data_IF_492489053284
#
_entry.id   IF_492489053284
#
_cell.length_a   1.000
_cell.length_b   1.000
_cell.length_c   1.000
_cell.angle_alpha   90.00
_cell.angle_beta   90.00
_cell.angle_gamma   90.00
#
_symmetry.space_group_name_H-M   'P 1'
#
loop_
_entity.id
_entity.type
_entity.pdbx_description
1 polymer ?
#
# COMPACT_ATOMS: atom_id res chain seq x y z
N UNK A 1 -73.64 23.28 -29.73
CA UNK A 1 -73.29 24.28 -31.00
C UNK A 1 -72.29 23.15 -31.63
N UNK A 2 -72.92 22.66 -32.81
CA UNK A 2 -72.02 21.97 -33.43
C UNK A 2 -71.46 22.30 -34.54
N UNK A 3 -70.13 22.69 -35.04
CA UNK A 3 -69.47 23.33 -36.14
C UNK A 3 -69.48 22.05 -37.32
N UNK A 4 -69.70 22.94 -37.99
CA UNK A 4 -69.61 21.95 -39.85
C UNK A 4 -68.58 21.68 -40.44
N UNK A 5 -68.33 20.62 -40.60
CA UNK A 5 -67.23 19.93 -41.22
C UNK A 5 -67.41 20.31 -42.88
N UNK A 6 -66.42 20.79 -43.23
CA UNK A 6 -65.97 21.75 -44.38
C UNK A 6 -65.48 20.79 -45.08
N UNK A 7 -65.84 20.22 -45.82
CA UNK A 7 -65.54 19.06 -47.30
C UNK A 7 -64.29 19.64 -47.99
N UNK A 8 -62.97 19.24 -48.37
CA UNK A 8 -62.10 19.67 -49.29
C UNK A 8 -62.48 18.92 -49.97
N UNK A 9 -63.08 19.64 -51.46
CA UNK A 9 -63.39 19.67 -52.67
C UNK A 9 -61.75 19.34 -53.43
N UNK A 10 -61.53 18.19 -53.51
CA UNK A 10 -59.78 18.05 -54.45
C UNK A 10 -60.53 18.53 -55.58
N UNK A 11 -59.68 19.46 -56.22
CA UNK A 11 -59.96 19.84 -57.44
C UNK A 11 -59.33 19.06 -58.53
N UNK A 12 -59.89 18.19 -59.65
CA UNK A 12 -59.63 17.78 -60.89
C UNK A 12 -58.21 18.03 -61.55
N UNK A 13 -57.64 19.51 -61.05
CA UNK A 13 -56.85 20.06 -61.96
C UNK A 13 -55.29 19.44 -61.36
N UNK A 14 -55.00 19.06 -60.09
CA UNK A 14 -54.10 18.26 -59.81
C UNK A 14 -53.61 17.10 -60.30
N UNK A 15 -54.18 16.68 -61.54
CA UNK A 15 -53.88 15.03 -62.06
C UNK A 15 -52.89 15.20 -63.60
N UNK A 16 -52.75 16.39 -63.82
CA UNK A 16 -51.52 16.73 -64.67
C UNK A 16 -50.66 17.52 -64.79
N UNK A 17 -49.93 17.51 -63.62
CA UNK A 17 -48.51 18.09 -63.36
C UNK A 17 -47.87 17.16 -63.93
N UNK A 18 -46.83 17.41 -65.11
CA UNK A 18 -45.67 15.70 -65.45
C UNK A 18 -45.15 15.65 -64.67
N UNK A 19 -44.52 14.25 -64.57
CA UNK A 19 -43.57 13.79 -63.17
C UNK A 19 -42.18 14.79 -63.44
N UNK A 20 -42.19 15.83 -63.06
CA UNK A 20 -40.97 16.17 -62.48
C UNK A 20 -39.91 15.26 -61.21
N UNK A 21 -38.98 14.57 -62.41
CA UNK A 21 -38.41 14.13 -61.77
C UNK A 21 -38.06 14.49 -60.01
N UNK A 22 -37.97 14.54 -59.08
CA UNK A 22 -37.49 14.97 -58.16
C UNK A 22 -36.11 14.58 -58.14
N UNK A 23 -35.41 15.42 -58.06
CA UNK A 23 -33.91 15.65 -58.30
C UNK A 23 -33.60 14.46 -57.23
N UNK A 24 -32.93 13.75 -57.73
CA UNK A 24 -32.53 12.47 -56.97
C UNK A 24 -31.62 13.17 -55.81
N UNK A 25 -32.46 13.03 -54.55
CA UNK A 25 -32.04 13.26 -53.28
C UNK A 25 -30.16 12.95 -53.12
N UNK A 26 -29.56 14.29 -52.99
CA UNK A 26 -27.90 13.55 -53.47
C UNK A 26 -27.44 12.47 -52.22
N UNK A 27 -27.09 11.13 -52.32
CA UNK A 27 -27.21 10.09 -51.52
C UNK A 27 -26.08 10.31 -50.58
N UNK A 28 -26.83 10.36 -48.79
CA UNK A 28 -25.86 11.27 -47.83
C UNK A 28 -25.02 10.23 -47.78
N UNK A 29 -24.15 11.13 -47.79
CA UNK A 29 -21.83 10.60 -47.85
C UNK A 29 -22.04 10.19 -46.34
N UNK A 30 -21.46 8.60 -46.12
CA UNK A 30 -21.22 8.70 -44.79
C UNK A 30 -19.86 9.14 -44.30
N UNK A 31 -19.21 9.40 -42.82
CA UNK A 31 -17.94 10.12 -43.15
C UNK A 31 -17.36 9.31 -42.22
N UNK A 32 -16.20 9.08 -41.52
CA UNK A 32 -15.65 8.08 -41.19
C UNK A 32 -15.21 9.11 -39.98
N UNK A 33 -15.42 8.63 -38.64
CA UNK A 33 -15.93 9.34 -37.22
C UNK A 33 -14.35 9.44 -37.32
N UNK A 34 -13.12 9.31 -37.42
CA UNK A 34 -11.95 9.17 -36.74
C UNK A 34 -11.19 10.63 -37.92
N UNK A 35 -11.14 10.24 -39.28
CA UNK A 35 -10.60 11.43 -40.65
C UNK A 35 -11.96 11.78 -41.38
N UNK A 36 -12.62 12.06 -40.62
CA UNK A 36 -14.08 12.70 -41.61
C UNK A 36 -14.24 12.51 -43.17
N UNK A 37 -13.11 11.06 -43.50
CA UNK A 37 -12.76 10.75 -45.13
C UNK A 37 -14.72 9.57 -45.27
N UNK A 38 -14.95 10.57 -46.56
CA UNK A 38 -16.07 9.52 -47.10
C UNK A 38 -15.81 8.12 -46.56
N UNK A 39 -16.51 7.13 -46.59
CA UNK A 39 -16.87 5.64 -47.11
C UNK A 39 -17.83 5.12 -47.25
N UNK A 40 -17.88 4.24 -48.18
CA UNK A 40 -18.52 3.77 -49.07
C UNK A 40 -20.05 3.19 -48.44
N UNK A 41 -19.90 2.92 -47.03
CA UNK A 41 -20.99 1.67 -46.17
C UNK A 41 -20.64 1.92 -44.83
N UNK A 42 -21.28 1.77 -43.93
CA UNK A 42 -20.94 2.13 -42.49
C UNK A 42 -20.04 1.06 -41.56
N UNK A 43 -19.80 -0.74 -42.54
CA UNK A 43 -19.15 -1.56 -42.07
C UNK A 43 -17.80 -1.62 -42.41
N UNK A 44 -17.72 -0.48 -43.93
CA UNK A 44 -16.51 -0.48 -44.49
C UNK A 44 -14.92 -0.09 -43.89
N UNK A 45 -13.94 -0.48 -44.02
CA UNK A 45 -13.06 -0.23 -43.42
C UNK A 45 -12.47 1.14 -43.79
N UNK A 46 -12.56 2.63 -43.37
CA UNK A 46 -11.97 3.88 -44.08
C UNK A 46 -10.36 3.85 -44.41
N UNK A 47 -10.67 4.23 -46.32
CA UNK A 47 -9.67 3.77 -46.75
C UNK A 47 -8.34 4.74 -46.60
N UNK A 48 -8.80 5.94 -45.78
CA UNK A 48 -7.71 6.93 -45.31
C UNK A 48 -6.87 6.45 -43.89
N UNK A 49 -7.74 6.19 -43.12
CA UNK A 49 -7.35 5.89 -41.75
C UNK A 49 -7.33 4.44 -41.03
N UNK A 50 -7.80 3.56 -42.02
CA UNK A 50 -8.01 2.05 -41.81
C UNK A 50 -9.00 1.82 -40.14
N UNK A 51 -10.04 2.66 -40.28
CA UNK A 51 -10.65 2.60 -39.01
C UNK A 51 -12.15 1.87 -39.91
N UNK A 52 -12.56 0.96 -38.65
CA UNK A 52 -13.53 0.03 -39.37
C UNK A 52 -14.27 -0.09 -37.79
N UNK A 53 -15.99 0.10 -38.51
CA UNK A 53 -16.96 0.05 -37.57
C UNK A 53 -17.15 -1.43 -37.14
N UNK A 54 -16.31 -2.31 -36.94
CA UNK A 54 -16.43 -4.15 -37.00
C UNK A 54 -16.56 -4.69 -35.60
N UNK A 55 -17.16 -6.12 -35.87
CA UNK A 55 -17.09 -6.72 -34.57
C UNK A 55 -15.41 -7.25 -34.25
N UNK A 56 -14.62 -6.97 -34.76
CA UNK A 56 -13.08 -6.81 -34.70
C UNK A 56 -12.78 -5.93 -33.57
N UNK A 57 -13.54 -4.86 -33.77
CA UNK A 57 -12.83 -4.08 -32.72
C UNK A 57 -13.98 -4.42 -31.62
N UNK A 58 -15.05 -4.66 -31.10
CA UNK A 58 -15.98 -5.15 -30.07
C UNK A 58 -14.67 -6.22 -29.22
N UNK A 59 -14.27 -6.97 -29.77
CA UNK A 59 -13.50 -8.08 -29.31
C UNK A 59 -11.92 -7.37 -28.63
N UNK A 60 -11.40 -6.02 -29.60
CA UNK A 60 -10.33 -5.81 -28.87
C UNK A 60 -10.76 -5.05 -27.99
N UNK A 61 -11.60 -4.19 -27.57
CA UNK A 61 -11.99 -3.21 -26.27
C UNK A 61 -12.29 -4.48 -25.49
N UNK A 62 -12.90 -5.50 -25.75
CA UNK A 62 -13.19 -6.97 -25.04
C UNK A 62 -12.07 -7.41 -24.82
N UNK A 63 -10.66 -7.49 -25.35
CA UNK A 63 -9.66 -7.99 -24.46
C UNK A 63 -8.85 -7.33 -23.90
N UNK A 64 -8.67 -5.86 -24.50
CA UNK A 64 -8.04 -4.55 -23.48
C UNK A 64 -8.29 -4.74 -22.08
N UNK A 65 -9.88 -4.71 -21.81
CA UNK A 65 -10.34 -4.31 -20.87
C UNK A 65 -10.33 -6.21 -20.05
N UNK A 66 -10.30 -7.35 -20.19
CA UNK A 66 -9.61 -8.54 -19.73
C UNK A 66 -8.48 -8.81 -19.22
N UNK A 67 -7.48 -7.99 -20.29
CA UNK A 67 -6.51 -8.30 -19.89
C UNK A 67 -5.94 -7.07 -18.49
N UNK A 68 -6.83 -5.91 -18.61
CA UNK A 68 -6.70 -4.92 -17.74
C UNK A 68 -7.52 -5.47 -16.35
N UNK A 69 -8.43 -6.44 -16.31
CA UNK A 69 -8.97 -6.91 -15.50
C UNK A 69 -7.88 -7.97 -14.66
N UNK A 70 -7.41 -8.71 -15.64
CA UNK A 70 -6.37 -10.04 -15.45
C UNK A 70 -5.41 -8.98 -14.28
N UNK A 71 -4.51 -8.27 -14.80
CA UNK A 71 -3.54 -7.09 -14.39
C UNK A 71 -4.21 -6.89 -13.10
N UNK A 72 -5.05 -6.25 -12.44
CA UNK A 72 -6.02 -6.05 -11.63
C UNK A 72 -5.66 -6.80 -10.71
N UNK A 73 -6.49 -8.31 -10.67
CA UNK A 73 -6.75 -9.48 -10.22
C UNK A 73 -5.51 -9.97 -9.90
N UNK A 74 -3.93 -9.67 -10.65
CA UNK A 74 -2.98 -10.39 -9.94
C UNK A 74 -2.22 -9.39 -9.15
N UNK A 75 -2.80 -8.26 -9.56
CA UNK A 75 -2.16 -7.22 -7.95
C UNK A 75 -2.75 -7.11 -6.88
N UNK A 76 -3.97 -7.66 -6.80
CA UNK A 76 -4.97 -7.78 -5.37
C UNK A 76 -4.55 -9.23 -5.07
N UNK A 77 -3.95 -9.93 -5.58
CA UNK A 77 -3.12 -11.20 -4.97
C UNK A 77 -2.43 -11.15 -4.95
N UNK A 78 -1.49 -10.30 -4.68
CA UNK A 78 0.11 -9.50 -4.38
C UNK A 78 0.11 -9.59 -2.88
N UNK A 79 -0.62 -8.96 -2.04
CA UNK A 79 -1.22 -8.95 -0.45
C UNK A 79 -1.10 -10.18 0.08
N UNK A 80 -2.12 -10.52 -0.43
CA UNK A 80 -2.86 -12.37 0.07
C UNK A 80 -1.23 -13.29 0.28
N UNK A 81 -0.62 -13.35 -1.19
CA UNK A 81 0.48 -14.56 -0.91
C UNK A 81 1.43 -13.98 -0.77
N UNK A 82 2.10 -11.90 -0.70
CA UNK A 82 3.19 -11.84 0.64
C UNK A 82 2.74 -11.88 1.94
N UNK A 83 1.66 -11.93 2.36
CA UNK A 83 1.35 -12.99 3.85
C UNK A 83 1.51 -13.86 4.15
N UNK A 84 1.86 -15.04 3.45
CA UNK A 84 2.07 -16.17 3.79
C UNK A 84 3.87 -16.57 3.19
N UNK A 85 4.62 -15.30 2.60
CA UNK A 85 5.78 -15.19 2.83
C UNK A 85 6.82 -14.50 3.73
N UNK A 86 7.80 -15.42 3.96
CA UNK A 86 8.78 -14.80 4.81
C UNK A 86 9.52 -13.30 3.97
N UNK A 87 9.23 -12.40 4.78
CA UNK A 87 9.87 -10.82 4.44
C UNK A 87 11.38 -10.68 3.83
N UNK A 88 12.16 -11.72 4.85
CA UNK A 88 13.65 -12.28 4.42
C UNK A 88 14.05 -12.66 3.21
N UNK A 89 12.70 -13.26 2.41
CA UNK A 89 13.09 -14.44 1.19
C UNK A 89 13.07 -13.62 -0.10
N UNK A 90 14.19 -14.46 -0.90
CA UNK A 90 14.31 -14.17 -2.26
C UNK A 90 13.02 -13.78 -3.02
N UNK A 91 12.01 -15.00 -2.61
CA UNK A 91 10.81 -15.43 -3.11
C UNK A 91 9.68 -14.28 -3.06
N UNK A 92 10.28 -13.43 -1.73
CA UNK A 92 9.30 -12.10 -1.31
C UNK A 92 9.59 -11.03 -2.73
N UNK A 93 10.57 -10.82 -3.06
CA UNK A 93 11.45 -9.99 -3.74
C UNK A 93 10.64 -10.06 -5.55
N UNK A 94 11.10 -11.57 -5.53
CA UNK A 94 10.43 -11.99 -7.11
C UNK A 94 9.13 -12.07 -7.19
N UNK A 95 7.87 -12.32 -6.12
CA UNK A 95 6.57 -12.08 -6.19
C UNK A 95 6.34 -10.80 -6.36
N UNK A 96 6.68 -9.84 -5.52
CA UNK A 96 6.75 -8.23 -6.34
C UNK A 96 7.24 -7.97 -7.98
N UNK A 97 8.24 -8.30 -7.65
CA UNK A 97 8.55 -7.63 -9.34
C UNK A 97 7.34 -8.46 -9.80
N UNK A 98 7.24 -9.58 -10.22
CA UNK A 98 5.92 -9.98 -10.98
C UNK A 98 5.05 -9.31 -11.17
N UNK A 99 4.02 -9.04 -9.85
CA UNK A 99 3.10 -8.16 -9.54
C UNK A 99 3.41 -6.95 -10.03
N UNK A 100 4.31 -6.65 -10.12
CA UNK A 100 4.18 -5.12 -10.33
C UNK A 100 4.61 -5.18 -11.91
N UNK A 101 5.39 -5.72 -12.76
CA UNK A 101 4.91 -6.19 -14.58
C UNK A 101 3.51 -6.06 -14.53
N UNK A 102 2.93 -7.22 -13.96
CA UNK A 102 1.35 -7.37 -14.25
C UNK A 102 0.40 -5.95 -14.14
N UNK A 103 1.20 -5.12 -12.96
CA UNK A 103 0.46 -3.96 -13.32
C UNK A 103 0.58 -2.99 -13.83
N UNK A 104 1.84 -2.55 -14.69
CA UNK A 104 2.41 -2.54 -15.52
C UNK A 104 1.66 -2.69 -17.04
N UNK A 105 1.35 -3.85 -17.12
CA UNK A 105 0.93 -4.31 -18.57
C UNK A 105 -0.53 -3.74 -18.08
N UNK A 106 -1.50 -4.32 -17.01
CA UNK A 106 -2.53 -4.13 -16.77
C UNK A 106 -3.12 -2.67 -17.50
N UNK A 107 -2.11 -1.76 -16.71
CA UNK A 107 -2.09 0.02 -16.79
C UNK A 107 -2.46 0.25 -18.15
N UNK A 108 -1.19 -0.44 -18.97
CA UNK A 108 -1.08 0.14 -20.67
C UNK A 108 -2.56 -0.38 -20.95
N UNK A 109 -2.95 -1.74 -20.79
CA UNK A 109 -4.20 -1.88 -21.44
C UNK A 109 -5.53 -1.01 -21.18
N UNK A 110 -5.63 -0.66 -19.84
CA UNK A 110 -6.34 0.64 -19.39
C UNK A 110 -6.47 1.52 -20.34
N UNK A 111 -4.99 2.10 -20.38
CA UNK A 111 -4.88 3.10 -21.84
C UNK A 111 -4.96 2.64 -22.98
N UNK A 112 -5.07 1.54 -23.49
CA UNK A 112 -5.40 1.14 -24.40
C UNK A 112 -7.21 1.29 -24.94
N UNK A 113 -7.57 0.57 -23.72
CA UNK A 113 -9.63 0.11 -23.70
C UNK A 113 -9.97 2.07 -23.61
N UNK A 114 -9.32 2.85 -23.25
CA UNK A 114 -9.78 4.12 -22.68
C UNK A 114 -9.62 4.87 -24.08
N UNK A 115 -8.20 4.81 -24.51
CA UNK A 115 -8.28 5.56 -26.20
C UNK A 115 -9.19 4.30 -27.26
N UNK A 116 -9.39 3.52 -27.08
CA UNK A 116 -10.40 2.75 -27.56
C UNK A 116 -11.97 3.30 -28.11
N UNK A 117 -12.39 3.33 -26.39
CA UNK A 117 -13.33 4.02 -26.22
C UNK A 117 -13.86 5.56 -26.59
N UNK A 118 -12.91 6.09 -26.38
CA UNK A 118 -13.10 8.14 -26.76
C UNK A 118 -12.78 7.58 -28.39
N UNK A 119 -12.40 7.02 -29.33
CA UNK A 119 -11.86 6.46 -30.84
C UNK A 119 -13.12 6.30 -31.35
N UNK A 120 -14.12 6.14 -30.69
CA UNK A 120 -15.43 5.75 -30.96
C UNK A 120 -16.26 7.09 -31.22
N UNK A 121 -16.29 7.96 -30.57
CA UNK A 121 -16.75 9.20 -29.88
C UNK A 121 -16.38 9.94 -31.69
N UNK A 122 -17.43 10.42 -32.44
CA UNK A 122 -17.29 11.39 -33.52
C UNK A 122 -16.34 12.80 -33.00
N UNK A 123 -15.82 13.05 -34.02
CA UNK A 123 -14.93 14.19 -33.72
C UNK A 123 -15.85 15.62 -33.28
N UNK A 124 -16.62 15.83 -33.85
CA UNK A 124 -17.39 17.08 -33.41
C UNK A 124 -17.89 16.98 -32.20
N UNK A 125 -18.01 15.58 -31.22
CA UNK A 125 -18.81 15.43 -30.08
C UNK A 125 -17.77 15.31 -28.97
N UNK A 126 -16.54 15.29 -29.50
CA UNK A 126 -14.82 15.32 -28.44
C UNK A 126 -14.68 16.89 -28.13
N UNK A 127 -14.14 17.45 -27.51
CA UNK A 127 -13.21 18.62 -27.28
C UNK A 127 -11.97 18.60 -27.74
N UNK A 128 -11.24 17.01 -27.03
CA UNK A 128 -10.14 16.71 -27.67
C UNK A 128 -9.37 15.83 -27.90
N UNK A 129 -8.86 14.97 -28.67
CA UNK A 129 -8.49 13.91 -29.54
C UNK A 129 -8.23 12.67 -28.27
N UNK A 130 -8.94 11.47 -28.66
CA UNK A 130 -8.58 10.44 -27.93
C UNK A 130 -6.77 10.34 -27.20
N UNK A 131 -5.35 10.20 -28.45
CA UNK A 131 -4.47 9.91 -27.23
C UNK A 131 -4.24 11.78 -26.44
N UNK A 132 -5.07 12.99 -26.39
CA UNK A 132 -4.84 14.23 -25.68
C UNK A 132 -5.40 13.38 -24.05
N UNK A 133 -6.88 12.79 -24.43
CA UNK A 133 -7.89 12.65 -23.48
C UNK A 133 -6.21 11.44 -22.44
N UNK A 134 -5.86 10.55 -23.15
CA UNK A 134 -5.04 9.66 -22.70
C UNK A 134 -3.89 10.34 -22.26
N UNK A 135 -3.00 10.95 -22.97
CA UNK A 135 -2.06 11.44 -22.91
C UNK A 135 -2.04 12.35 -21.38
N UNK A 136 -2.73 13.38 -21.11
CA UNK A 136 -2.56 13.81 -19.85
C UNK A 136 -3.36 13.07 -18.82
N UNK A 137 -3.20 11.68 -18.74
CA UNK A 137 -3.61 10.61 -17.76
C UNK A 137 -2.08 10.62 -16.95
N UNK A 138 -0.79 10.60 -18.05
CA UNK A 138 0.61 10.64 -17.37
C UNK A 138 1.08 11.83 -17.28
N UNK A 139 0.52 12.69 -17.18
CA UNK A 139 1.27 14.19 -16.59
C UNK A 139 0.99 14.01 -15.35
N UNK A 140 1.76 14.24 -14.08
CA UNK A 140 1.67 13.70 -12.93
C UNK A 140 1.15 15.06 -12.14
N UNK A 141 0.58 14.94 -11.17
CA UNK A 141 -0.94 15.95 -10.48
C UNK A 141 -1.84 16.95 -11.85
N UNK A 142 -1.53 16.78 -13.20
CA UNK A 142 -2.41 16.98 -13.86
C UNK A 142 -3.37 15.99 -14.26
N UNK A 143 -2.66 14.59 -14.23
CA UNK A 143 -3.46 13.19 -14.20
C UNK A 143 -4.90 13.34 -13.12
N UNK A 144 -5.19 13.96 -12.05
CA UNK A 144 -6.27 14.52 -11.17
C UNK A 144 -7.25 15.27 -12.12
N UNK A 145 -7.15 16.21 -12.26
CA UNK A 145 -7.99 16.78 -13.09
C UNK A 145 -8.24 16.61 -14.65
N UNK A 146 -7.26 15.72 -15.37
CA UNK A 146 -7.83 14.85 -16.90
C UNK A 146 -8.92 13.98 -16.69
N UNK A 147 -8.70 13.00 -15.41
CA UNK A 147 -9.45 11.62 -14.79
C UNK A 147 -11.07 12.30 -15.45
N UNK A 148 -11.27 13.32 -14.92
CA UNK A 148 -13.10 13.64 -14.69
C UNK A 148 -13.15 13.78 -16.29
N UNK A 149 -12.52 14.61 -17.20
CA UNK A 149 -12.65 14.75 -18.37
C UNK A 149 -12.74 13.46 -19.18
N UNK A 150 -11.48 12.34 -18.96
CA UNK A 150 -11.57 11.01 -19.76
C UNK A 150 -12.44 9.87 -19.45
N UNK A 151 -12.92 10.14 -17.99
CA UNK A 151 -13.89 8.93 -17.19
C UNK A 151 -15.50 9.31 -17.73
N UNK A 152 -15.32 10.35 -16.92
CA UNK A 152 -16.98 11.11 -16.85
C UNK A 152 -17.22 11.61 -17.97
N UNK A 153 -16.39 12.33 -18.92
CA UNK A 153 -16.62 13.02 -19.85
C UNK A 153 -16.89 11.98 -21.09
N UNK A 154 -15.98 11.10 -21.31
CA UNK A 154 -16.52 9.75 -22.19
C UNK A 154 -18.27 9.22 -21.95
N UNK A 155 -18.26 8.88 -20.44
CA UNK A 155 -19.83 8.62 -20.41
C UNK A 155 -20.71 9.32 -20.74
N UNK A 156 -20.61 10.18 -20.43
CA UNK A 156 -21.65 11.64 -20.77
C UNK A 156 -22.05 11.96 -22.05
N UNK A 157 -20.39 11.55 -22.74
CA UNK A 157 -20.58 11.61 -24.82
C UNK A 157 -21.18 10.06 -25.19
N UNK A 158 -21.06 9.49 -24.99
CA UNK A 158 -21.64 7.84 -24.69
C UNK A 158 -23.04 8.05 -25.05
N UNK A 159 -23.63 8.42 -23.57
CA UNK A 159 -25.21 9.14 -23.65
C UNK A 159 -25.74 10.11 -24.54
N UNK A 160 -25.18 10.65 -24.93
CA UNK A 160 -25.37 11.67 -26.10
C UNK A 160 -25.98 10.98 -27.54
N UNK A 161 -25.19 9.90 -27.91
CA UNK A 161 -25.00 9.29 -28.83
C UNK A 161 -26.18 8.49 -29.01
N UNK A 162 -26.83 7.65 -27.63
CA UNK A 162 -27.79 6.70 -27.40
C UNK A 162 -28.89 7.96 -27.88
N UNK A 163 -30.20 6.92 -28.57
CA UNK A 163 -31.66 7.24 -28.42
C UNK A 163 -31.87 7.82 -27.48
N UNK A 164 -33.22 8.23 -26.90
CA UNK A 164 -33.50 8.43 -25.75
C UNK A 164 -34.34 7.48 -24.22
N UNK A 165 -34.61 6.51 -25.37
CA UNK A 165 -34.73 5.66 -24.74
C UNK A 165 -33.37 4.63 -24.04
N UNK A 166 -32.16 4.75 -25.02
CA UNK A 166 -31.86 3.63 -24.20
C UNK A 166 -29.97 4.11 -23.31
N UNK A 167 -30.96 5.73 -23.26
CA UNK A 167 -29.75 7.16 -23.07
C UNK A 167 -29.78 6.35 -21.09
N UNK A 168 -30.69 5.87 -20.62
CA UNK A 168 -30.18 5.29 -18.98
C UNK A 168 -29.49 4.26 -18.66
N UNK A 169 -28.76 3.51 -19.60
CA UNK A 169 -27.58 2.75 -19.38
C UNK A 169 -26.20 3.14 -18.85
N UNK A 170 -25.91 4.47 -19.38
CA UNK A 170 -24.75 4.76 -18.33
C UNK A 170 -25.03 5.96 -17.58
N UNK A 171 -25.43 6.02 -15.93
CA UNK A 171 -25.06 6.78 -14.82
C UNK A 171 -23.96 7.73 -15.05
N UNK A 172 -23.86 8.79 -15.91
CA UNK A 172 -22.75 9.44 -15.44
C UNK A 172 -22.23 10.08 -14.08
N UNK A 173 -23.39 10.15 -13.20
CA UNK A 173 -23.68 10.63 -12.07
C UNK A 173 -22.79 9.52 -11.30
N UNK A 174 -23.01 8.31 -11.19
CA UNK A 174 -22.07 7.07 -10.73
C UNK A 174 -20.67 6.97 -11.01
N UNK A 175 -20.81 7.05 -12.18
CA UNK A 175 -18.62 7.41 -12.39
C UNK A 175 -18.22 8.49 -12.37
N UNK A 176 -18.77 9.20 -12.03
CA UNK A 176 -18.73 11.05 -11.24
C UNK A 176 -18.50 11.03 -9.92
N UNK A 177 -19.57 10.14 -9.13
CA UNK A 177 -19.28 9.93 -7.67
C UNK A 177 -17.92 8.94 -7.34
N UNK A 178 -17.90 7.66 -8.37
CA UNK A 178 -17.12 6.85 -8.18
C UNK A 178 -15.69 7.42 -8.22
N UNK A 179 -15.23 8.30 -9.17
CA UNK A 179 -14.38 9.14 -9.61
C UNK A 179 -13.55 9.77 -8.26
N UNK A 180 -14.63 10.71 -7.97
CA UNK A 180 -14.76 11.68 -6.80
C UNK A 180 -14.26 10.89 -5.26
N UNK A 181 -14.95 10.11 -4.94
CA UNK A 181 -14.63 9.27 -3.98
C UNK A 181 -13.27 8.50 -4.13
N UNK A 182 -12.70 7.43 -5.54
CA UNK A 182 -11.57 7.12 -5.76
C UNK A 182 -10.59 8.30 -5.32
N UNK A 183 -10.66 9.68 -5.91
CA UNK A 183 -9.46 10.92 -5.72
C UNK A 183 -9.24 11.62 -4.98
N UNK A 184 -10.39 12.07 -4.65
CA UNK A 184 -10.59 12.26 -2.95
C UNK A 184 -9.87 11.77 -1.97
N UNK A 185 -10.25 10.41 -1.60
CA UNK A 185 -9.83 9.93 -1.21
C UNK A 185 -8.00 9.32 -0.83
N UNK A 186 -7.30 9.29 -2.56
CA UNK A 186 -6.08 9.69 -2.97
C UNK A 186 -5.52 10.62 -2.25
N UNK A 187 -6.08 12.23 -2.59
CA UNK A 187 -5.53 13.40 -1.96
C UNK A 187 -5.38 13.09 -0.19
N UNK A 188 -6.87 12.78 0.43
CA UNK A 188 -6.39 12.35 1.81
C UNK A 188 -5.21 11.24 2.44
N UNK A 189 -5.15 10.45 1.66
CA UNK A 189 -3.95 9.66 1.85
C UNK A 189 -2.32 10.04 1.86
N UNK A 190 -2.64 11.09 0.42
CA UNK A 190 -1.11 11.34 0.37
C UNK A 190 -1.07 12.44 1.44
N UNK A 191 -2.24 13.52 1.80
CA UNK A 191 -1.96 14.14 3.01
C UNK A 191 -1.72 13.85 4.32
N UNK A 192 -2.14 12.67 4.54
CA UNK A 192 -2.38 11.69 5.86
C UNK A 192 -0.32 11.20 5.93
N UNK A 193 -0.48 11.12 4.53
CA UNK A 193 1.25 10.49 4.19
C UNK A 193 2.36 11.75 4.57
N UNK A 194 2.16 12.54 4.14
CA UNK A 194 2.75 13.99 4.17
C UNK A 194 2.72 14.45 6.08
N UNK A 195 1.65 14.44 6.52
CA UNK A 195 1.30 14.23 7.98
C UNK A 195 2.49 13.53 8.74
N UNK A 196 2.32 12.21 8.40
CA UNK A 196 3.23 10.87 8.90
C UNK A 196 4.71 10.87 8.73
N UNK A 197 5.16 11.52 7.98
CA UNK A 197 6.43 12.18 7.02
C UNK A 197 7.13 12.92 8.15
N UNK A 198 6.19 14.01 8.30
CA UNK A 198 6.50 15.02 9.13
C UNK A 198 6.43 14.61 10.49
N UNK A 199 5.74 13.83 11.19
CA UNK A 199 5.41 13.21 12.37
C UNK A 199 7.23 12.43 13.10
N UNK A 200 7.02 11.33 11.40
CA UNK A 200 8.64 10.76 11.59
C UNK A 200 10.03 11.43 11.91
N UNK A 201 10.07 12.26 10.93
CA UNK A 201 10.67 13.48 11.03
C UNK A 201 11.06 14.12 12.98
N UNK A 202 10.31 14.26 13.46
CA UNK A 202 10.20 14.99 15.08
C UNK A 202 10.07 13.90 16.47
N UNK A 203 10.20 12.69 16.31
CA UNK A 203 9.62 12.02 17.28
C UNK A 203 10.72 10.15 17.31
N UNK A 204 11.76 10.32 17.66
CA UNK A 204 12.56 9.15 17.96
C UNK A 204 11.77 7.88 19.08
N UNK A 205 10.44 8.21 18.74
CA UNK A 205 9.70 7.31 19.86
C UNK A 205 8.75 5.57 19.52
N UNK A 206 8.76 4.99 20.00
CA UNK A 206 8.20 3.61 19.80
C UNK A 206 6.69 3.36 19.01
N UNK A 207 5.79 4.94 18.79
CA UNK A 207 4.58 5.20 18.52
C UNK A 207 5.05 4.86 17.36
N UNK A 208 6.10 4.99 16.87
CA UNK A 208 6.64 4.82 14.84
C UNK A 208 5.64 3.75 14.39
N UNK A 209 5.74 2.48 15.31
CA UNK A 209 5.46 1.47 14.57
C UNK A 209 4.08 1.53 14.62
N UNK A 210 3.83 1.88 15.41
CA UNK A 210 2.32 1.10 15.62
C UNK A 210 1.24 2.36 14.56
N UNK A 211 2.09 3.55 14.13
CA UNK A 211 1.16 4.39 13.18
C UNK A 211 1.79 3.84 11.97
N UNK A 212 3.13 3.15 11.59
CA UNK A 212 3.14 2.90 10.63
C UNK A 212 2.38 1.62 9.69
N UNK A 213 2.01 0.75 10.65
CA UNK A 213 1.50 -0.32 10.59
C UNK A 213 0.12 0.23 10.32
N UNK A 214 -0.98 0.82 11.35
CA UNK A 214 -2.19 1.83 10.96
C UNK A 214 -2.16 2.46 9.38
N UNK A 215 -1.27 3.04 8.85
CA UNK A 215 -1.12 3.20 7.63
C UNK A 215 -0.91 2.79 6.50
N UNK A 216 0.03 1.71 6.94
CA UNK A 216 -0.11 0.72 5.45
C UNK A 216 -1.65 -0.25 5.66
N UNK A 217 -2.25 -0.45 6.50
CA UNK A 217 -3.28 -0.96 6.75
C UNK A 217 -4.30 0.15 6.09
N UNK A 218 -4.77 1.54 6.20
CA UNK A 218 -5.44 2.38 5.63
C UNK A 218 -4.57 2.24 3.80
N UNK A 219 -3.61 2.37 3.64
CA UNK A 219 -3.01 2.10 2.25
C UNK A 219 -3.57 1.03 1.66
N UNK A 220 -3.33 -0.40 2.14
CA UNK A 220 -3.92 -1.69 1.21
C UNK A 220 -5.40 -1.24 1.18
N UNK A 221 -6.04 -0.73 2.64
CA UNK A 221 -7.43 -1.22 2.54
C UNK A 221 -8.06 -0.18 1.37
N UNK A 222 -7.45 0.78 0.98
CA UNK A 222 -8.01 2.04 0.14
C UNK A 222 -7.46 1.43 -1.48
N UNK A 223 -5.94 0.99 -1.67
CA UNK A 223 -5.98 -0.05 -2.89
C UNK A 223 -6.60 -1.05 -3.36
N UNK A 224 -7.05 -1.33 -2.04
CA UNK A 224 -8.46 -2.24 -2.42
C UNK A 224 -9.82 -1.80 -2.84
N UNK A 225 -10.24 -1.08 -2.18
CA UNK A 225 -11.46 -0.16 -2.65
C UNK A 225 -11.32 0.80 -4.09
N UNK A 226 -9.82 1.37 -4.37
CA UNK A 226 -9.54 1.97 -5.79
C UNK A 226 -9.93 0.97 -6.88
N UNK A 227 -9.17 -0.59 -6.83
CA UNK A 227 -9.54 -1.74 -7.57
C UNK A 227 -11.10 -2.09 -7.31
N UNK A 228 -11.75 -1.82 -6.71
CA UNK A 228 -13.45 -2.31 -6.90
C UNK A 228 -14.37 -1.03 -7.71
N UNK A 229 -13.75 0.05 -7.40
CA UNK A 229 -14.68 1.08 -7.87
C UNK A 229 -13.78 1.45 -9.26
N UNK A 230 -12.29 1.15 -9.54
CA UNK A 230 -12.12 1.40 -10.98
C UNK A 230 -12.88 0.54 -11.93
N UNK A 231 -12.68 -0.78 -11.11
CA UNK A 231 -13.29 -2.12 -12.51
C UNK A 231 -14.74 -1.88 -12.36
N UNK A 232 -15.72 -1.34 -11.41
CA UNK A 232 -16.93 -0.65 -11.98
C UNK A 232 -17.17 0.09 -12.56
N UNK A 233 -15.92 1.14 -12.82
CA UNK A 233 -16.26 2.10 -14.04
C UNK A 233 -15.68 1.39 -15.22
N UNK A 234 -14.88 0.77 -15.44
CA UNK A 234 -14.35 -0.01 -16.20
C UNK A 234 -15.57 -0.84 -16.99
N UNK A 235 -15.87 -1.62 -16.22
CA UNK A 235 -17.43 -2.60 -16.94
C UNK A 235 -18.62 -1.29 -16.75
N UNK A 236 -18.64 -0.50 -17.35
CA UNK A 236 -20.02 0.57 -17.19
C UNK A 236 -19.13 1.15 -18.29
N UNK A 237 -18.21 1.53 -18.41
CA UNK A 237 -17.72 2.17 -20.05
C UNK A 237 -17.48 1.11 -20.82
N UNK A 238 -17.01 0.18 -20.48
CA UNK A 238 -17.68 -1.11 -21.61
C UNK A 238 -18.49 -1.04 -22.07
N UNK A 239 -20.04 -1.65 -21.26
CA UNK A 239 -21.04 -1.22 -21.43
C UNK A 239 -21.95 -0.72 -22.49
N UNK A 240 -21.41 0.83 -22.05
CA UNK A 240 -21.70 1.69 -22.81
C UNK A 240 -20.59 1.44 -24.40
N UNK A 241 -19.19 1.04 -24.16
CA UNK A 241 -18.72 0.94 -25.79
C UNK A 241 -19.15 -0.11 -26.41
N UNK A 242 -19.44 -1.19 -25.90
CA UNK A 242 -20.08 -2.28 -26.73
C UNK A 242 -21.62 -1.90 -27.45
N UNK A 243 -22.87 -1.19 -26.57
CA UNK A 243 -24.09 -0.82 -26.78
C UNK A 243 -23.63 -0.01 -28.01
N UNK A 244 -22.66 1.11 -28.14
CA UNK A 244 -22.45 1.68 -29.34
C UNK A 244 -22.14 1.08 -30.21
N UNK A 245 -21.83 0.24 -30.53
CA UNK A 245 -21.26 -0.97 -31.22
C UNK A 245 -22.49 -1.73 -32.17
N UNK A 246 -23.21 -2.13 -31.31
CA UNK A 246 -24.80 -3.13 -30.98
C UNK A 246 -25.88 -1.85 -32.11
N UNK A 247 -25.58 -0.57 -32.10
CA UNK A 247 -26.83 0.06 -32.69
C UNK A 247 -26.92 -0.54 -33.84
N UNK A 248 -28.52 0.07 -34.48
CA UNK A 248 -28.75 -0.90 -35.52
C UNK A 248 -28.53 0.48 -36.70
N UNK A 249 -27.88 -0.24 -38.09
CA UNK A 249 -27.47 0.60 -39.14
C UNK A 249 -27.16 1.87 -39.62
N UNK A 250 -29.07 2.10 -39.20
CA UNK A 250 -29.74 3.36 -38.95
C UNK A 250 -29.02 4.52 -38.51
N UNK A 251 -29.39 4.29 -37.24
CA UNK A 251 -28.42 4.43 -36.13
C UNK A 251 -27.33 5.21 -36.15
N UNK A 252 -26.04 3.74 -36.55
CA UNK A 252 -25.02 4.47 -36.72
C UNK A 252 -24.76 5.51 -37.87
N UNK A 253 -25.39 5.21 -39.04
CA UNK A 253 -25.38 6.04 -40.32
C UNK A 253 -25.63 7.37 -39.51
N UNK A 254 -26.81 7.85 -38.62
CA UNK A 254 -27.03 9.14 -38.46
C UNK A 254 -25.62 9.74 -37.11
N UNK A 255 -25.24 8.84 -36.35
CA UNK A 255 -23.77 9.17 -35.84
C UNK A 255 -22.83 9.91 -36.61
N UNK A 256 -22.52 9.07 -37.93
CA UNK A 256 -21.52 9.34 -39.12
C UNK A 256 -21.96 10.47 -39.38
N UNK A 257 -22.91 10.52 -40.37
CA UNK A 257 -23.60 11.65 -41.03
C UNK A 257 -23.61 13.14 -40.14
N UNK A 258 -23.81 13.03 -38.94
CA UNK A 258 -23.78 14.45 -37.91
C UNK A 258 -22.37 15.14 -38.08
N UNK A 259 -21.20 14.57 -38.88
CA UNK A 259 -20.28 15.51 -39.07
C UNK A 259 -19.93 16.16 -40.07
N UNK A 260 -20.31 17.52 -39.82
CA UNK A 260 -20.04 18.62 -41.07
C UNK A 260 -18.45 18.59 -41.04
N UNK A 261 -18.15 18.48 -42.41
CA UNK A 261 -16.83 18.49 -42.84
C UNK A 261 -15.65 19.40 -41.93
N UNK A 262 -14.59 18.22 -41.87
CA UNK A 262 -13.69 18.77 -40.77
C UNK A 262 -12.70 18.89 -41.57
N UNK A 263 -12.22 20.05 -41.85
CA UNK A 263 -11.00 20.55 -42.86
C UNK A 263 -9.56 20.24 -42.12
N UNK A 264 -8.79 19.76 -42.54
CA UNK A 264 -7.21 19.34 -42.30
C UNK A 264 -6.69 18.79 -41.16
N UNK A 265 -6.96 17.40 -40.38
CA UNK A 265 -6.49 16.65 -39.40
C UNK A 265 -5.26 16.91 -39.86
N UNK A 266 -4.18 17.87 -39.12
CA UNK A 266 -2.52 17.72 -38.81
C UNK A 266 -2.55 16.89 -38.12
N UNK A 267 -1.38 16.06 -38.50
CA UNK A 267 -0.95 14.63 -37.92
C UNK A 267 -0.12 15.39 -36.41
N UNK A 268 -1.19 15.53 -35.47
CA UNK A 268 -0.33 15.67 -33.85
C UNK A 268 0.63 14.99 -33.52
N UNK A 269 1.82 14.99 -33.37
CA UNK A 269 2.76 14.39 -32.89
C UNK A 269 2.66 13.47 -31.97
N UNK A 270 2.79 12.46 -31.47
CA UNK A 270 2.68 11.70 -30.39
C UNK A 270 3.47 11.45 -29.51
N UNK A 271 3.86 12.77 -29.04
CA UNK A 271 5.28 13.07 -28.27
C UNK A 271 4.90 12.99 -26.53
N UNK A 272 3.68 12.96 -26.07
CA UNK A 272 3.84 13.10 -24.47
C UNK A 272 3.45 11.36 -24.09
N UNK A 273 3.54 10.44 -25.25
CA UNK A 273 3.41 9.01 -24.99
C UNK A 273 5.08 8.54 -24.13
N UNK A 274 5.95 8.95 -24.63
CA UNK A 274 7.28 8.42 -24.50
C UNK A 274 7.50 8.95 -22.75
N UNK A 275 7.37 10.26 -22.94
CA UNK A 275 7.91 11.06 -21.68
C UNK A 275 6.59 10.61 -20.39
N UNK A 276 5.86 10.89 -20.94
CA UNK A 276 4.56 9.85 -19.79
C UNK A 276 5.30 8.20 -19.43
N UNK A 277 5.45 7.47 -20.32
CA UNK A 277 5.98 5.94 -19.76
C UNK A 277 6.85 6.07 -19.11
N UNK A 278 8.07 6.82 -19.46
CA UNK A 278 8.93 7.40 -18.82
C UNK A 278 9.06 8.03 -17.28
N UNK A 279 8.09 8.75 -17.30
CA UNK A 279 8.23 9.16 -15.74
C UNK A 279 7.35 8.45 -15.03
N UNK A 280 6.23 7.57 -15.56
CA UNK A 280 5.73 6.54 -14.42
C UNK A 280 6.83 5.26 -13.95
N UNK A 281 7.31 4.85 -15.27
CA UNK A 281 8.76 3.97 -14.88
C UNK A 281 9.43 4.68 -13.63
N UNK A 282 10.14 5.69 -14.20
CA UNK A 282 11.17 6.78 -12.97
C UNK A 282 10.38 6.56 -11.98
N UNK A 283 8.61 7.33 -11.47
CA UNK A 283 8.17 7.04 -10.22
C UNK A 283 8.26 5.60 -9.70
N UNK A 284 7.70 4.57 -10.50
CA UNK A 284 7.62 3.27 -9.58
C UNK A 284 9.10 2.73 -9.20
N UNK A 285 9.86 2.91 -9.84
CA UNK A 285 11.53 2.34 -9.64
C UNK A 285 11.71 3.40 -8.41
N UNK A 286 11.65 5.12 -8.51
CA UNK A 286 11.70 5.74 -6.93
C UNK A 286 11.15 4.50 -5.96
N UNK A 287 10.14 5.14 -5.79
CA UNK A 287 9.25 3.87 -5.25
C UNK A 287 9.54 2.48 -4.56
N UNK A 288 10.09 1.78 -5.68
CA UNK A 288 10.44 0.44 -4.99
C UNK A 288 12.19 0.49 -4.85
N UNK A 289 12.65 1.55 -5.48
CA UNK A 289 14.32 1.48 -4.93
C UNK A 289 14.23 2.19 -3.86
N UNK A 290 14.05 3.60 -3.95
CA UNK A 290 14.73 4.82 -2.82
C UNK A 290 13.84 4.35 -1.23
N UNK A 291 12.45 3.95 -1.62
CA UNK A 291 11.78 4.12 -0.05
C UNK A 291 12.03 2.52 0.37
N UNK A 292 12.96 1.42 -0.08
CA UNK A 292 13.86 0.65 1.10
C UNK A 292 15.11 0.98 1.15
N UNK A 293 15.98 2.12 0.34
CA UNK A 293 16.96 2.45 0.39
C UNK A 293 16.89 3.53 1.20
N UNK A 294 15.48 4.10 1.76
CA UNK A 294 15.58 5.23 2.94
C UNK A 294 15.34 4.76 4.07
N UNK A 295 14.40 3.15 3.98
CA UNK A 295 14.55 2.25 5.42
C UNK A 295 15.41 1.33 5.26
N UNK A 296 16.86 1.15 4.66
CA UNK A 296 17.86 0.68 4.83
C UNK A 296 18.59 1.68 5.50
N UNK A 297 18.74 2.80 4.93
CA UNK A 297 19.99 3.80 4.66
C UNK A 297 19.83 4.48 6.13
N UNK A 298 18.22 4.78 6.38
CA UNK A 298 18.25 5.13 7.92
C UNK A 298 18.09 4.17 9.29
N UNK A 299 18.74 3.10 8.77
CA UNK A 299 19.29 2.25 9.65
C UNK A 299 20.74 2.51 10.08
N UNK A 300 20.98 3.44 10.65
CA UNK A 300 22.11 3.34 11.57
C UNK A 300 21.80 3.27 12.81
N UNK A 301 22.50 2.16 13.02
CA UNK A 301 22.29 1.18 14.07
C UNK A 301 21.40 0.47 14.08
N UNK A 302 20.64 -0.29 13.07
CA UNK A 302 19.32 -1.29 12.82
C UNK A 302 19.39 -1.53 14.32
N UNK A 303 18.02 -1.34 15.09
CA UNK A 303 17.69 -1.89 16.64
C UNK A 303 17.10 -3.33 16.17
N UNK A 304 18.35 -3.52 16.70
CA UNK A 304 18.69 -5.04 16.26
C UNK A 304 17.63 -5.82 18.08
N UNK A 305 16.33 -5.49 17.44
CA UNK A 305 15.52 -6.44 18.71
C UNK A 305 15.93 -6.70 19.33
N UNK A 306 15.27 -5.52 20.36
CA UNK A 306 15.64 -5.78 22.37
C UNK A 306 14.86 -6.96 22.26
N UNK A 307 13.51 -7.38 21.40
CA UNK A 307 13.23 -8.30 21.89
C UNK A 307 13.27 -9.94 21.36
N UNK A 308 13.95 -9.80 20.82
CA UNK A 308 15.03 -11.13 19.73
C UNK A 308 16.32 -10.98 20.85
N UNK A 309 17.02 -9.76 21.22
CA UNK A 309 17.73 -9.89 22.41
C UNK A 309 17.48 -10.47 23.46
N UNK A 310 16.48 -10.54 24.14
CA UNK A 310 15.69 -10.62 25.10
C UNK A 310 15.44 -12.18 24.95
N UNK A 311 14.77 -12.82 23.43
CA UNK A 311 15.07 -14.15 23.19
C UNK A 311 16.57 -14.84 22.95
N UNK A 312 17.15 -14.27 21.91
CA UNK A 312 18.80 -14.65 22.46
C UNK A 312 19.63 -15.00 23.78
N UNK A 313 18.68 -13.84 24.52
CA UNK A 313 19.28 -13.75 26.04
C UNK A 313 18.76 -15.01 26.75
N UNK A 314 17.08 -15.28 26.40
CA UNK A 314 16.62 -16.55 26.93
C UNK A 314 17.49 -17.75 26.83
N UNK A 315 17.93 -18.06 25.74
CA UNK A 315 19.13 -19.48 25.24
C UNK A 315 20.13 -19.54 26.18
N UNK A 316 20.87 -18.37 25.83
CA UNK A 316 22.24 -18.08 26.76
C UNK A 316 22.03 -18.10 28.10
N UNK A 317 20.88 -17.22 28.59
CA UNK A 317 20.28 -17.09 30.14
C UNK A 317 20.46 -18.92 30.32
N UNK A 318 19.46 -19.62 30.03
CA UNK A 318 19.29 -21.08 30.11
C UNK A 318 20.60 -21.80 30.10
N UNK A 319 21.55 -21.91 28.81
CA UNK A 319 22.37 -22.34 28.98
C UNK A 319 23.35 -22.00 30.59
N UNK A 320 23.27 -20.46 30.56
CA UNK A 320 23.87 -20.21 31.92
C UNK A 320 23.92 -21.04 33.51
N UNK A 321 22.16 -20.37 33.16
CA UNK A 321 21.43 -21.52 34.23
C UNK A 321 21.67 -23.02 34.02
N UNK A 322 21.87 -23.69 33.13
CA UNK A 322 22.43 -25.27 33.04
C UNK A 322 23.75 -25.00 33.30
N UNK A 323 24.79 -24.51 33.19
CA UNK A 323 25.95 -24.37 33.27
C UNK A 323 26.40 -23.87 34.98
N UNK A 324 25.24 -22.92 35.57
CA UNK A 324 25.48 -22.59 36.97
C UNK A 324 25.09 -24.19 37.54
N UNK A 325 23.60 -24.77 37.49
CA UNK A 325 23.52 -26.20 37.59
C UNK A 325 24.13 -27.00 37.91
N UNK A 326 24.97 -27.19 36.51
CA UNK A 326 26.10 -28.37 36.65
C UNK A 326 27.04 -27.99 37.59
N UNK A 327 27.84 -26.82 37.52
CA UNK A 327 28.96 -26.47 38.29
C UNK A 327 28.53 -26.20 40.25
N UNK A 328 26.97 -26.45 40.58
CA UNK A 328 26.69 -26.51 41.82
C UNK A 328 27.03 -27.77 42.24
N UNK A 329 26.28 -28.63 41.20
CA UNK A 329 25.64 -30.35 41.29
C UNK A 329 27.49 -30.80 41.59
N UNK A 330 28.30 -30.18 41.56
CA UNK A 330 29.97 -30.81 40.86
C UNK A 330 30.75 -30.70 41.89
N UNK A 331 30.36 -28.84 42.87
CA UNK A 331 31.20 -28.75 43.55
C UNK A 331 30.20 -28.45 45.03
N UNK A 332 28.92 -29.48 45.35
CA UNK A 332 28.40 -29.44 46.43
C UNK A 332 27.53 -28.08 46.76
N UNK A 333 27.06 -27.77 45.94
CA UNK A 333 26.86 -26.02 46.20
C UNK A 333 27.87 -24.77 46.43
N UNK A 334 29.03 -24.93 46.33
CA UNK A 334 29.79 -24.22 46.85
C UNK A 334 30.07 -23.40 45.21
N UNK A 335 30.44 -21.95 45.52
CA UNK A 335 30.51 -20.72 44.25
C UNK A 335 31.66 -20.19 44.94
N UNK A 336 33.10 -20.00 43.60
CA UNK A 336 33.69 -19.23 44.30
C UNK A 336 33.19 -17.62 44.07
N UNK A 337 33.66 -17.26 44.91
CA UNK A 337 33.51 -15.73 45.02
C UNK A 337 33.92 -14.71 44.11
N UNK A 338 33.51 -14.76 43.20
CA UNK A 338 33.83 -13.61 41.86
C UNK A 338 32.78 -12.96 42.16
N UNK A 339 33.17 -11.61 41.79
CA UNK A 339 32.09 -10.35 41.52
C UNK A 339 32.20 -9.71 39.95
N UNK A 340 31.30 -9.28 39.19
CA UNK A 340 31.75 -8.52 38.03
C UNK A 340 32.28 -8.92 36.94
N UNK A 341 33.13 -8.51 36.36
CA UNK A 341 33.38 -9.02 34.81
C UNK A 341 34.31 -10.07 34.97
N UNK A 342 35.30 -10.61 36.29
CA UNK A 342 35.91 -12.21 36.26
C UNK A 342 34.90 -12.97 36.33
N UNK A 343 33.71 -12.77 37.12
CA UNK A 343 32.67 -13.82 37.43
C UNK A 343 31.86 -14.06 36.31
N UNK A 344 31.48 -13.92 35.32
CA UNK A 344 30.87 -13.59 34.31
C UNK A 344 31.72 -14.44 33.17
N UNK A 345 33.40 -13.83 33.21
CA UNK A 345 34.20 -14.97 32.69
C UNK A 345 34.37 -15.98 32.84
N UNK A 346 34.53 -16.32 34.10
CA UNK A 346 34.37 -17.55 34.59
C UNK A 346 33.54 -18.55 34.10
N UNK A 347 32.09 -17.76 34.38
CA UNK A 347 30.71 -18.57 33.84
C UNK A 347 30.92 -19.14 32.12
N UNK A 348 31.41 -18.07 31.49
CA UNK A 348 31.32 -18.12 29.87
C UNK A 348 32.73 -19.56 29.86
N UNK A 349 33.51 -20.07 30.48
CA UNK A 349 34.59 -20.68 30.17
C UNK A 349 35.71 -19.45 29.88
N UNK A 350 36.00 -18.52 30.82
CA UNK A 350 37.20 -17.75 30.16
C UNK A 350 37.63 -17.32 28.68
N UNK A 351 36.65 -16.70 27.95
CA UNK A 351 37.28 -16.40 26.96
C UNK A 351 36.45 -14.97 27.17
N UNK A 352 37.23 -13.76 27.58
CA UNK A 352 37.31 -12.45 27.91
C UNK A 352 37.09 -11.86 26.25
N UNK A 353 36.09 -11.78 25.42
CA UNK A 353 36.63 -11.08 24.48
C UNK A 353 36.42 -9.78 24.95
N UNK A 354 37.42 -9.01 24.24
CA UNK A 354 38.50 -7.68 24.96
C UNK A 354 37.75 -6.95 24.38
N UNK A 355 36.65 -7.11 23.56
CA UNK A 355 35.19 -6.21 22.34
C UNK A 355 34.03 -5.47 22.64
N UNK A 356 33.74 -6.14 24.23
CA UNK A 356 32.90 -5.73 25.26
C UNK A 356 33.19 -4.08 25.93
N UNK A 357 33.25 -3.25 24.81
CA UNK A 357 33.25 -1.78 24.84
C UNK A 357 31.98 -0.88 24.69
N UNK A 358 31.01 -1.30 25.84
CA UNK A 358 29.39 -0.65 25.71
C UNK A 358 29.20 -1.02 26.81
N UNK A 359 28.84 -0.47 27.79
CA UNK A 359 27.79 0.28 29.33
C UNK A 359 27.20 -0.67 30.08
N UNK A 360 26.80 -2.40 29.39
CA UNK A 360 26.66 -3.30 30.39
C UNK A 360 27.04 -3.44 31.77
N UNK A 361 26.76 -3.13 32.61
CA UNK A 361 27.10 -3.21 33.79
C UNK A 361 26.09 -4.94 34.41
N UNK A 362 27.01 -5.73 34.25
CA UNK A 362 26.33 -7.31 34.68
C UNK A 362 27.02 -7.00 36.02
N UNK A 363 25.94 -7.23 37.25
CA UNK A 363 26.34 -7.44 38.24
C UNK A 363 25.93 -8.89 38.97
N UNK A 364 26.79 -9.71 38.84
CA UNK A 364 26.61 -11.29 38.98
C UNK A 364 27.16 -10.73 40.70
N UNK A 365 26.27 -11.23 41.42
CA UNK A 365 26.59 -11.64 42.98
C UNK A 365 26.46 -13.34 43.60
N UNK A 366 28.10 -13.68 43.46
CA UNK A 366 28.19 -15.36 43.49
C UNK A 366 28.01 -15.17 44.84
N UNK A 367 27.57 -16.69 45.12
CA UNK A 367 27.59 -17.51 46.88
C UNK A 367 27.55 -16.86 47.52
N UNK A 368 26.07 -16.76 47.68
CA UNK A 368 25.53 -15.90 49.25
C UNK A 368 25.40 -17.16 50.49
N UNK A 369 26.84 -17.46 50.84
CA UNK A 369 27.35 -18.92 52.46
C UNK A 369 27.38 -19.95 51.66
N UNK A 370 28.73 -20.67 52.08
CA UNK A 370 29.01 -22.23 51.78
C UNK A 370 27.43 -22.70 52.57
N UNK A 371 26.64 -22.75 52.90
CA UNK A 371 25.16 -22.88 53.59
C UNK A 371 24.24 -22.82 53.59
N UNK A 372 23.50 -21.85 52.07
CA UNK A 372 22.18 -21.69 51.98
C UNK A 372 21.93 -22.80 51.23
N UNK A 373 20.39 -23.48 51.17
CA UNK A 373 19.65 -24.26 50.77
C UNK A 373 20.50 -24.02 48.97
N UNK A 374 20.51 -24.95 48.03
CA UNK A 374 20.93 -24.71 46.65
C UNK A 374 19.79 -24.44 45.63
N UNK A 375 18.49 -23.85 46.77
CA UNK A 375 17.49 -23.23 45.87
C UNK A 375 17.69 -21.44 45.24
N UNK A 376 19.08 -20.85 45.61
CA UNK A 376 19.44 -19.57 45.73
C UNK A 376 20.83 -18.79 45.05
N UNK A 377 20.93 -18.69 44.10
CA UNK A 377 22.01 -17.99 43.17
C UNK A 377 20.87 -17.43 42.46
N UNK A 378 21.41 -15.70 42.48
CA UNK A 378 20.66 -14.73 41.54
C UNK A 378 21.46 -13.76 40.90
N UNK A 379 21.42 -14.56 39.68
CA UNK A 379 21.83 -13.60 38.50
C UNK A 379 21.27 -12.39 37.92
N UNK A 380 22.10 -10.77 38.13
CA UNK A 380 21.06 -9.74 37.83
C UNK A 380 21.55 -9.46 36.93
N UNK A 381 21.23 -9.18 35.55
CA UNK A 381 21.15 -8.54 34.16
C UNK A 381 20.45 -7.15 34.35
N UNK A 382 20.99 -6.14 34.36
CA UNK A 382 20.58 -5.10 33.98
C UNK A 382 20.86 -4.14 32.82
N UNK A 383 20.00 -3.82 32.46
CA UNK A 383 20.09 -2.77 31.19
C UNK A 383 20.14 -2.01 31.53
N UNK A 384 20.89 -0.81 31.31
CA UNK A 384 21.55 0.39 32.62
C UNK A 384 20.54 1.32 31.53
N UNK A 385 19.62 1.97 32.55
CA UNK A 385 17.89 3.00 31.89
C UNK A 385 18.98 4.39 31.38
N UNK A 386 19.02 4.40 30.02
CA UNK A 386 19.19 5.48 29.74
C UNK A 386 18.32 6.85 30.38
N UNK A 387 18.87 7.72 31.30
CA UNK A 387 18.78 8.46 32.28
C UNK A 387 17.17 8.93 32.33
N UNK A 388 16.64 8.19 33.18
CA UNK A 388 15.63 8.46 34.11
C UNK A 388 14.23 7.66 33.27
N UNK A 389 14.40 6.44 32.57
CA UNK A 389 13.58 5.13 32.29
C UNK A 389 13.79 4.10 33.49
N UNK A 390 12.90 3.52 33.18
CA UNK A 390 12.61 1.95 34.17
C UNK A 390 13.38 1.30 33.74
N UNK A 391 14.25 -0.01 34.58
CA UNK A 391 15.07 -0.66 33.89
C UNK A 391 14.70 -2.03 34.03
N UNK A 392 14.84 -2.76 33.17
CA UNK A 392 14.30 -4.44 33.43
C UNK A 392 15.00 -5.13 34.28
N UNK A 393 15.14 -5.78 34.86
CA UNK A 393 16.12 -6.77 35.75
C UNK A 393 15.71 -8.32 35.28
N UNK A 394 16.35 -8.82 34.82
CA UNK A 394 16.18 -10.45 34.57
C UNK A 394 16.52 -10.80 35.94
N UNK A 395 15.94 -11.76 36.75
CA UNK A 395 16.38 -12.63 38.00
C UNK A 395 16.14 -13.93 37.96
N UNK A 396 18.01 -14.28 37.65
CA UNK A 396 17.75 -15.89 37.47
C UNK A 396 18.05 -16.71 38.75
N UNK A 397 17.02 -17.54 38.65
CA UNK A 397 17.15 -18.50 40.15
C UNK A 397 17.83 -20.16 39.43
N UNK A 398 18.44 -20.34 41.07
CA UNK A 398 18.65 -22.37 40.48
C UNK A 398 18.16 -22.90 40.26
N UNK A 399 16.68 -22.94 40.19
CA UNK A 399 15.67 -23.93 40.06
C UNK A 399 15.51 -23.70 38.30
N UNK A 400 16.32 -22.81 37.96
CA UNK A 400 15.98 -22.72 36.08
C UNK A 400 14.98 -21.61 35.63
N UNK A 401 14.45 -21.11 37.26
CA UNK A 401 13.14 -20.04 36.97
C UNK A 401 14.04 -18.61 36.64
N UNK A 402 13.09 -18.16 35.64
CA UNK A 402 13.53 -16.72 34.78
C UNK A 402 12.32 -15.86 35.33
N UNK A 403 12.25 -14.98 36.16
CA UNK A 403 11.25 -14.25 36.49
C UNK A 403 11.94 -12.24 36.40
N UNK A 404 11.29 -12.17 35.23
CA UNK A 404 11.16 -10.45 34.93
C UNK A 404 10.70 -9.50 35.99
N UNK A 405 11.71 -9.23 36.43
CA UNK A 405 11.10 -8.13 37.78
C UNK A 405 11.43 -6.49 36.85
N UNK A 406 10.24 -5.70 36.45
CA UNK A 406 10.27 -4.39 36.09
C UNK A 406 10.09 -3.96 37.14
N UNK A 407 11.34 -3.37 37.20
CA UNK A 407 11.97 -2.11 37.92
C UNK A 407 11.84 -0.61 37.79
N UNK A 408 10.82 0.62 37.92
CA UNK A 408 10.91 1.92 37.75
C UNK A 408 11.68 2.87 38.39
N UNK A 409 12.89 3.27 37.67
CA UNK A 409 13.60 4.86 37.79
C UNK A 409 14.97 3.96 38.93
N UNK A 410 15.42 5.15 39.69
CA UNK A 410 16.39 4.54 40.19
C UNK A 410 16.35 4.10 41.83
N UNK A 411 15.31 3.97 42.22
CA UNK A 411 14.92 3.25 43.37
C UNK A 411 15.01 1.63 42.65
N UNK A 412 15.14 1.36 41.93
CA UNK A 412 14.43 -0.19 40.96
C UNK A 412 15.47 -1.82 42.26
N UNK A 413 17.04 -1.08 42.74
CA UNK A 413 17.40 -2.18 43.48
C UNK A 413 17.02 -2.77 44.75
N UNK A 414 16.32 -1.56 45.83
CA UNK A 414 15.76 -1.16 46.96
C UNK A 414 14.25 -2.39 47.14
N UNK A 415 13.58 -2.10 45.77
CA UNK A 415 13.12 -2.61 45.66
C UNK A 415 12.47 -4.09 45.28
N UNK A 416 13.80 -4.22 44.17
CA UNK A 416 14.13 -6.02 44.28
C UNK A 416 14.70 -6.66 45.32
N UNK A 417 15.74 -6.29 46.21
CA UNK A 417 16.11 -7.09 47.33
C UNK A 417 14.60 -6.94 48.20
N UNK A 418 13.49 -6.01 47.95
CA UNK A 418 12.31 -6.53 49.08
C UNK A 418 11.90 -7.49 48.52
N UNK A 419 11.53 -7.83 47.39
CA UNK A 419 10.93 -8.28 46.56
C UNK A 419 11.51 -10.27 46.93
N UNK A 420 12.89 -10.03 46.82
CA UNK A 420 13.30 -11.35 46.80
C UNK A 420 13.70 -11.80 48.85
N UNK A 421 13.07 -11.16 49.37
CA UNK A 421 12.73 -10.91 50.69
C UNK A 421 14.05 -10.85 51.71
N UNK A 422 14.94 -10.21 50.94
CA UNK A 422 16.48 -9.69 51.74
C UNK A 422 16.29 -8.62 52.74
N UNK A 423 15.42 -7.41 52.26
CA UNK A 423 15.31 -6.25 53.31
C UNK A 423 13.31 -6.75 53.30
N UNK A 424 13.34 -5.85 54.74
CA UNK A 424 11.79 -5.27 55.06
C UNK A 424 11.64 -4.65 54.45
N UNK A 425 10.08 -3.69 54.75
CA UNK A 425 9.95 -2.72 54.28
C UNK A 425 10.50 -1.71 55.26
N UNK A 426 11.00 -1.96 56.20
CA UNK A 426 11.97 -0.52 56.78
C UNK A 426 13.42 -0.20 55.94
N UNK A 427 13.49 -1.39 55.01
CA UNK A 427 15.04 -2.08 54.54
C UNK A 427 16.41 -2.34 55.69
N UNK A 428 15.53 -2.81 56.55
CA UNK A 428 16.71 -3.54 57.71
C UNK A 428 16.53 -5.20 56.75
N UNK A 429 17.52 -6.16 57.30
CA UNK A 429 17.88 -7.33 56.75
C UNK A 429 17.24 -8.04 57.14
N UNK A 430 16.14 -9.10 56.62
CA UNK A 430 15.38 -10.36 57.21
C UNK A 430 16.40 -11.21 57.68
N UNK A 431 16.00 -11.83 58.05
CA UNK A 431 16.55 -13.27 58.62
C UNK A 431 17.50 -13.91 57.27
N UNK A 432 16.77 -14.00 56.12
CA UNK A 432 17.25 -13.88 55.12
C UNK A 432 18.66 -13.31 54.54
N UNK A 433 18.53 -12.11 54.70
CA UNK A 433 19.07 -10.79 54.59
C UNK A 433 20.31 -11.32 55.53
N UNK A 434 20.14 -11.46 56.40
CA UNK A 434 21.56 -11.35 57.57
C UNK A 434 22.49 -12.67 57.56
N UNK A 435 22.40 -13.56 56.28
CA UNK A 435 22.62 -14.99 55.77
C UNK A 435 23.30 -14.62 55.23
N UNK A 436 23.77 -13.38 53.96
CA UNK A 436 24.26 -12.78 53.47
C UNK A 436 25.61 -12.34 53.64
N UNK A 437 26.57 -12.31 52.95
CA UNK A 437 27.99 -12.04 53.77
C UNK A 437 28.26 -10.29 54.11
N UNK A 438 29.15 -10.12 55.16
CA UNK A 438 29.48 -8.93 55.22
C UNK A 438 29.39 -8.02 54.41
N UNK A 439 30.49 -8.12 53.48
CA UNK A 439 30.38 -7.22 52.10
C UNK A 439 29.14 -6.96 51.35
N UNK A 440 28.49 -8.29 50.78
CA UNK A 440 27.26 -7.98 50.19
C UNK A 440 26.59 -6.78 51.31
N UNK A 441 26.48 -7.11 52.42
CA UNK A 441 25.62 -6.53 53.14
C UNK A 441 25.63 -4.79 53.44
N UNK A 442 26.81 -4.67 53.39
CA UNK A 442 27.62 -3.23 53.25
C UNK A 442 27.58 -2.70 52.24
N UNK A 443 27.31 -3.41 50.75
CA UNK A 443 26.92 -2.90 49.63
C UNK A 443 25.54 -2.26 49.13
N UNK A 444 24.90 -3.45 49.83
CA UNK A 444 23.40 -2.99 49.75
C UNK A 444 22.96 -2.07 50.27
N UNK A 445 23.66 -1.63 52.04
CA UNK A 445 23.71 -0.89 52.30
C UNK A 445 23.99 0.72 52.12
N UNK A 446 25.44 0.56 51.33
CA UNK A 446 25.54 1.62 50.58
C UNK A 446 24.30 2.60 49.27
N UNK A 447 23.85 1.48 48.60
CA UNK A 447 22.78 1.13 47.85
C UNK A 447 22.19 2.20 48.71
N UNK A 448 21.32 1.73 50.04
CA UNK A 448 19.97 2.28 50.23
C UNK A 448 20.46 3.47 50.23
N UNK A 449 21.59 3.86 50.65
CA UNK A 449 21.80 5.01 51.72
C UNK A 449 22.44 5.84 50.26
N UNK A 450 23.07 5.62 49.51
CA UNK A 450 23.06 6.42 48.16
C UNK A 450 21.69 6.62 47.48
N UNK A 451 20.56 6.48 47.65
CA UNK A 451 19.18 6.19 47.19
C UNK A 451 18.35 7.15 47.65
N UNK A 452 18.67 7.23 49.46
CA UNK A 452 17.85 8.32 50.24
C UNK A 452 18.42 9.60 50.05
N UNK A 453 19.76 9.97 49.54
CA UNK A 453 19.65 11.05 48.99
C UNK A 453 19.17 11.58 47.56
#
# INVERSE_FOLDING_TARGET
MSEPQMGNVVSAEDLSRPNVETPSVPEEKICCTRCAAEIPEVDAVCSVCGFAWNEARKQKITRYSYYFLIGFLLLFLNPFLNYFVPEDTFLFNMLNFLFSFSFIAGFVFAVMFLYQCWSMIPKKNRSAWPGQYVGFLFVPIYQFYWIFPAFYGLAKRQNQLFPEEKRRRIRPAILLILLTLVYGFQLFILVTFCDFALSISVQDSPFFINSAVIFLNIFVTFVVAMLFFSMAAVILLKSGACSLLELPPEEKKRIMMSVPGAPGAKKLSLWPIPAAIGFGILLFFLSEIIFPLILSGCGGKKPENRLLQVFRSGDQLQKIAISLKSYANDNEGQFPAQSGKEGLAFLLGGKSSSSASGDSSCIYLGGLNNRMSPDTIVAFFAHPPSHGDSGIYTVLCVNGDIQPVILSGKGGYIELFRKSGFLDDSNAFTEKGKQLLPETRDYILRLVKEQSK
#
